data_IF_034832441101
#
_entry.id   IF_034832441101
#
_cell.length_a   1.000
_cell.length_b   1.000
_cell.length_c   1.000
_cell.angle_alpha   90.00
_cell.angle_beta   90.00
_cell.angle_gamma   90.00
#
_symmetry.space_group_name_H-M   'P 1'
#
loop_
_entity.id
_entity.type
_entity.pdbx_description
1 polymer ?
#
# COMPACT_ATOMS: atom_id res chain seq x y z
N UNK A 1 -29.83 36.96 -14.82
CA UNK A 1 -28.12 36.98 -15.69
C UNK A 1 -27.26 35.23 -15.29
N UNK A 2 -27.34 34.93 -16.09
CA UNK A 2 -26.20 33.63 -16.29
C UNK A 2 -25.12 34.13 -16.64
N UNK A 3 -23.83 34.00 -15.68
CA UNK A 3 -22.39 34.08 -15.63
C UNK A 3 -21.93 33.29 -16.91
N UNK A 4 -21.41 34.03 -18.20
CA UNK A 4 -20.27 33.00 -19.32
C UNK A 4 -19.39 32.68 -18.81
N UNK A 5 -19.39 31.17 -19.21
CA UNK A 5 -18.33 30.45 -18.55
C UNK A 5 -17.24 31.22 -19.27
N UNK A 6 -16.21 31.86 -18.07
CA UNK A 6 -14.87 31.86 -18.42
C UNK A 6 -14.29 30.78 -18.97
N UNK A 7 -14.06 31.07 -20.74
CA UNK A 7 -12.85 30.08 -21.38
C UNK A 7 -11.12 30.22 -20.34
N UNK A 8 -10.76 29.20 -20.24
CA UNK A 8 -9.88 29.07 -19.58
C UNK A 8 -9.04 29.12 -20.44
N UNK A 9 -8.01 29.81 -20.55
CA UNK A 9 -6.74 30.25 -21.66
C UNK A 9 -5.88 28.61 -21.78
N UNK A 10 -6.28 28.57 -22.75
CA UNK A 10 -5.02 26.80 -23.00
C UNK A 10 -3.70 27.54 -22.92
N UNK A 11 -3.19 26.92 -22.05
CA UNK A 11 -1.38 27.32 -22.03
C UNK A 11 -0.70 26.62 -22.57
N UNK A 12 -1.09 25.94 -24.09
CA UNK A 12 -0.57 25.18 -24.78
C UNK A 12 -0.66 25.47 -26.59
N UNK A 13 0.67 25.74 -27.06
CA UNK A 13 0.20 25.91 -28.57
C UNK A 13 -0.07 25.09 -29.30
N UNK A 14 -0.57 25.29 -30.58
CA UNK A 14 -1.00 24.69 -31.61
C UNK A 14 0.03 23.52 -32.10
N UNK A 15 1.36 23.58 -31.77
CA UNK A 15 2.24 22.73 -32.31
C UNK A 15 2.41 21.50 -30.91
N UNK A 16 2.37 22.18 -29.56
CA UNK A 16 2.50 21.07 -28.35
C UNK A 16 1.35 20.09 -28.59
N UNK A 17 0.49 20.55 -28.70
CA UNK A 17 -0.82 19.98 -29.17
C UNK A 17 -0.53 18.61 -29.80
N UNK A 18 -0.26 19.27 -31.07
CA UNK A 18 0.16 18.16 -31.97
C UNK A 18 1.12 17.36 -31.68
N UNK A 19 2.54 17.80 -30.89
CA UNK A 19 3.50 17.20 -30.19
C UNK A 19 2.86 16.08 -29.39
N UNK A 20 1.65 16.44 -28.42
CA UNK A 20 1.58 15.21 -27.33
C UNK A 20 0.39 14.01 -28.14
N UNK A 21 -0.27 14.49 -29.22
CA UNK A 21 -1.08 13.60 -29.92
C UNK A 21 -0.13 12.70 -30.51
N UNK A 22 0.95 12.96 -31.07
CA UNK A 22 1.75 12.13 -31.65
C UNK A 22 1.96 11.15 -30.51
N UNK A 23 2.78 11.87 -29.81
CA UNK A 23 3.23 11.15 -28.64
C UNK A 23 1.99 10.03 -28.11
N UNK A 24 1.06 10.25 -27.87
CA UNK A 24 0.04 9.48 -27.29
C UNK A 24 -0.64 8.41 -28.45
N UNK A 25 0.12 8.10 -29.81
CA UNK A 25 -0.34 7.49 -30.82
C UNK A 25 0.60 6.62 -30.78
N UNK A 26 2.19 6.81 -30.13
CA UNK A 26 3.16 6.02 -29.86
C UNK A 26 2.84 4.38 -29.41
N UNK A 27 2.55 3.50 -29.96
CA UNK A 27 2.59 2.31 -29.17
C UNK A 27 3.73 1.62 -28.67
N UNK A 28 4.98 2.01 -28.79
CA UNK A 28 6.63 0.96 -28.81
C UNK A 28 7.02 2.10 -27.20
N UNK A 29 6.71 2.98 -27.01
CA UNK A 29 6.97 3.46 -25.67
C UNK A 29 5.64 3.40 -24.66
N UNK A 30 6.29 4.22 -23.01
CA UNK A 30 5.39 4.08 -22.19
C UNK A 30 5.93 5.50 -21.59
N UNK A 31 4.90 6.17 -20.95
CA UNK A 31 5.09 7.11 -20.42
C UNK A 31 4.93 7.08 -18.56
N UNK A 32 5.43 7.15 -17.84
CA UNK A 32 5.16 6.66 -16.68
C UNK A 32 5.44 8.22 -15.73
N UNK A 33 5.13 8.36 -14.00
CA UNK A 33 5.48 8.71 -13.13
C UNK A 33 6.87 7.89 -12.86
N UNK A 34 8.13 8.51 -12.67
CA UNK A 34 9.12 8.03 -11.76
C UNK A 34 9.00 7.76 -10.52
N UNK A 35 9.07 6.42 -9.47
CA UNK A 35 9.19 5.98 -8.03
C UNK A 35 9.16 7.28 -6.65
N UNK A 36 10.39 7.88 -7.44
CA UNK A 36 11.16 9.28 -6.25
C UNK A 36 10.83 10.75 -7.31
N UNK A 37 10.64 11.18 -7.09
CA UNK A 37 10.62 12.87 -7.35
C UNK A 37 9.18 13.28 -7.76
N UNK A 38 9.36 14.41 -8.62
CA UNK A 38 8.26 14.97 -9.52
C UNK A 38 8.57 14.42 -11.25
N UNK A 39 9.24 13.42 -11.52
CA UNK A 39 10.20 13.18 -13.36
C UNK A 39 9.05 12.26 -13.50
N UNK A 40 8.89 12.39 -14.93
CA UNK A 40 8.17 11.84 -16.04
C UNK A 40 9.52 11.14 -16.79
N UNK A 41 8.99 9.20 -16.55
CA UNK A 41 9.94 8.38 -17.02
C UNK A 41 9.37 8.31 -18.69
N UNK A 42 10.41 8.15 -19.79
CA UNK A 42 9.82 7.68 -21.00
C UNK A 42 10.95 6.65 -21.41
N UNK A 43 10.02 5.11 -21.68
CA UNK A 43 10.52 4.14 -21.76
C UNK A 43 10.20 3.31 -22.68
N UNK A 44 11.26 2.26 -23.28
CA UNK A 44 10.69 1.31 -24.10
C UNK A 44 9.52 0.58 -23.45
N UNK A 45 8.56 0.44 -24.17
CA UNK A 45 6.89 -0.96 -23.86
C UNK A 45 7.71 -2.27 -23.23
N UNK A 46 8.96 -2.53 -24.08
CA UNK A 46 9.29 -3.97 -24.41
C UNK A 46 10.13 -3.95 -22.54
N UNK A 47 10.96 -2.91 -22.48
CA UNK A 47 11.29 -3.05 -21.66
C UNK A 47 10.92 -2.98 -20.11
N UNK A 48 9.64 -2.32 -20.01
CA UNK A 48 8.71 -2.13 -18.70
C UNK A 48 8.01 -3.65 -18.75
N UNK A 49 7.57 -4.48 -20.14
CA UNK A 49 6.83 -5.72 -19.62
C UNK A 49 7.98 -6.50 -18.94
N UNK A 50 9.34 -6.70 -20.10
CA UNK A 50 10.42 -7.60 -19.56
C UNK A 50 10.45 -7.27 -17.14
N UNK A 51 10.45 -6.26 -17.29
CA UNK A 51 10.60 -6.05 -15.85
C UNK A 51 9.75 -6.79 -15.25
N UNK A 52 8.55 -5.80 -15.62
CA UNK A 52 6.93 -6.09 -14.75
C UNK A 52 7.15 -7.87 -14.81
N UNK A 53 7.28 -8.77 -16.08
CA UNK A 53 7.62 -10.31 -16.13
C UNK A 53 8.72 -10.54 -15.17
N UNK A 54 9.58 -10.29 -14.82
CA UNK A 54 10.76 -10.40 -14.57
C UNK A 54 10.57 -10.41 -12.62
N UNK A 55 9.63 -9.26 -12.54
CA UNK A 55 8.80 -9.84 -10.53
C UNK A 55 7.82 -10.64 -11.01
N UNK A 56 6.28 -10.58 -11.76
CA UNK A 56 5.64 -11.39 -11.75
C UNK A 56 5.96 -13.00 -11.98
N UNK A 57 6.89 -13.21 -12.23
CA UNK A 57 7.49 -14.80 -12.33
C UNK A 57 8.05 -15.52 -11.02
N UNK A 58 8.16 -14.10 -10.04
CA UNK A 58 8.78 -14.98 -8.90
C UNK A 58 7.62 -15.48 -8.17
N UNK A 59 8.34 -16.72 -8.01
CA UNK A 59 7.47 -17.63 -7.30
C UNK A 59 7.04 -17.23 -5.93
N UNK A 60 7.59 -17.13 -5.30
CA UNK A 60 8.37 -16.74 -4.12
C UNK A 60 6.78 -15.75 -3.59
N UNK A 61 6.48 -14.24 -4.47
CA UNK A 61 6.02 -13.40 -4.38
C UNK A 61 4.23 -13.61 -5.15
N UNK A 62 4.40 -14.04 -6.31
CA UNK A 62 3.28 -13.73 -6.88
C UNK A 62 2.82 -15.18 -7.73
N UNK A 63 1.54 -15.90 -8.11
CA UNK A 63 0.86 -17.12 -8.62
C UNK A 63 0.42 -16.33 -9.18
N UNK A 64 0.79 -17.09 -10.77
CA UNK A 64 -0.10 -17.08 -12.16
C UNK A 64 -1.29 -18.08 -12.25
N UNK A 65 -2.85 -17.47 -12.12
CA UNK A 65 -3.78 -17.85 -12.11
C UNK A 65 -4.38 -18.05 -13.32
N UNK A 66 -5.63 -19.25 -13.94
CA UNK A 66 -5.99 -19.31 -15.22
C UNK A 66 -7.36 -18.74 -15.08
N UNK A 67 -7.81 -18.63 -14.10
CA UNK A 67 -9.31 -18.40 -14.13
C UNK A 67 -9.40 -16.53 -13.03
N UNK A 68 -9.84 -15.54 -13.65
CA UNK A 68 -9.95 -14.43 -12.28
C UNK A 68 -10.84 -15.16 -11.07
N UNK A 69 -10.28 -14.80 -9.57
CA UNK A 69 -10.85 -15.23 -8.58
C UNK A 69 -11.60 -13.98 -8.17
N UNK A 70 -11.89 -13.08 -8.91
CA UNK A 70 -12.62 -11.57 -8.45
C UNK A 70 -13.85 -12.04 -8.13
N UNK A 71 -14.49 -12.83 -8.58
CA UNK A 71 -16.31 -13.00 -8.13
C UNK A 71 -16.28 -13.59 -6.68
N UNK A 72 -15.15 -14.91 -6.85
CA UNK A 72 -15.01 -15.77 -5.62
C UNK A 72 -14.78 -14.67 -4.38
N UNK A 73 -13.39 -13.75 -4.82
CA UNK A 73 -13.20 -13.45 -3.59
C UNK A 73 -14.01 -12.05 -3.18
N UNK A 74 -15.33 -11.44 -4.38
CA UNK A 74 -16.62 -10.84 -3.93
C UNK A 74 -17.59 -11.30 -2.69
N UNK A 75 -17.71 -12.92 -3.34
CA UNK A 75 -18.65 -13.57 -2.64
C UNK A 75 -18.25 -13.78 -1.11
N UNK A 76 -16.98 -14.04 -1.08
CA UNK A 76 -16.00 -14.38 0.36
C UNK A 76 -16.25 -13.14 1.26
N UNK A 77 -16.02 -11.81 1.00
CA UNK A 77 -15.95 -11.09 1.36
C UNK A 77 -17.50 -10.45 1.59
N UNK A 78 -18.54 -10.82 0.70
CA UNK A 78 -19.74 -10.30 0.85
C UNK A 78 -20.38 -11.19 2.39
N UNK A 79 -19.95 -12.29 2.00
CA UNK A 79 -20.36 -13.42 3.21
C UNK A 79 -19.97 -13.04 4.55
N UNK A 80 -18.70 -13.19 4.70
CA UNK A 80 -18.14 -11.97 5.88
C UNK A 80 -18.80 -11.03 6.28
N UNK A 81 -18.72 -9.55 5.63
CA UNK A 81 -19.76 -9.07 5.93
C UNK A 81 -21.05 -9.05 6.71
N UNK A 82 -21.98 -9.55 5.64
CA UNK A 82 -23.17 -10.00 6.63
C UNK A 82 -23.17 -10.67 7.50
N UNK A 83 -21.91 -11.97 8.05
CA UNK A 83 -22.18 -12.02 9.69
C UNK A 83 -21.40 -11.46 10.60
N UNK A 84 -20.72 -9.78 9.97
CA UNK A 84 -20.53 -8.92 11.02
C UNK A 84 -21.90 -8.32 11.73
N UNK A 85 -22.84 -7.98 10.17
CA UNK A 85 -23.83 -7.46 10.22
C UNK A 85 -24.99 -8.35 11.65
N UNK A 86 -25.03 -9.25 10.84
CA UNK A 86 -25.95 -10.22 11.54
C UNK A 86 -26.06 -10.45 12.94
N UNK A 87 -24.17 -10.22 13.70
CA UNK A 87 -23.91 -10.38 15.07
C UNK A 87 -23.35 -8.77 15.55
N UNK A 88 -24.11 -8.21 15.21
CA UNK A 88 -24.31 -6.73 15.41
C UNK A 88 -22.78 -5.84 15.82
N UNK A 89 -21.85 -6.66 14.70
CA UNK A 89 -20.41 -6.22 14.99
C UNK A 89 -20.04 -4.79 14.24
N UNK A 90 -20.85 -4.44 12.87
CA UNK A 90 -21.36 -3.51 12.11
C UNK A 90 -22.57 -3.11 12.09
N UNK A 91 -22.56 -2.33 12.00
CA UNK A 91 -24.36 -1.44 11.64
C UNK A 91 -24.62 -1.63 10.04
N UNK A 92 -25.82 -1.42 9.92
CA UNK A 92 -25.96 -1.66 8.51
C UNK A 92 -26.21 -0.64 7.60
N UNK A 93 -25.36 0.94 7.72
CA UNK A 93 -24.81 2.10 7.15
C UNK A 93 -22.69 1.53 7.17
N UNK A 94 -21.95 1.16 7.76
CA UNK A 94 -21.01 0.07 7.39
C UNK A 94 -21.02 -1.24 6.77
N UNK A 95 -22.14 -1.88 7.03
CA UNK A 95 -22.52 -2.74 6.09
C UNK A 95 -22.14 -2.60 4.58
N UNK A 96 -23.21 -1.54 3.98
CA UNK A 96 -23.62 -1.16 2.87
C UNK A 96 -22.16 -0.11 2.26
N UNK A 97 -21.40 0.38 3.10
CA UNK A 97 -20.62 1.23 2.71
C UNK A 97 -18.95 -0.07 2.55
N UNK A 98 -18.83 -1.05 2.97
CA UNK A 98 -18.12 -2.03 2.99
C UNK A 98 -18.33 -2.96 1.59
N UNK A 99 -19.51 -3.13 1.15
CA UNK A 99 -19.79 -3.91 0.54
C UNK A 99 -19.79 -3.82 -0.65
N UNK A 100 -19.05 -4.49 -1.87
CA UNK A 100 -18.41 -4.22 -3.18
C UNK A 100 -19.89 -3.95 -3.71
N UNK A 101 -19.62 -2.83 -4.78
CA UNK A 101 -20.88 -2.72 -5.90
C UNK A 101 -20.55 -3.11 -7.54
N UNK A 102 -19.26 -2.58 -7.78
CA UNK A 102 -18.99 -3.24 -8.97
C UNK A 102 -17.47 -3.79 -8.84
N UNK A 103 -17.34 -4.84 -8.28
CA UNK A 103 -16.20 -5.76 -7.95
C UNK A 103 -15.10 -5.96 -9.37
N UNK A 104 -13.95 -5.65 -8.92
CA UNK A 104 -13.21 -5.82 -9.89
C UNK A 104 -11.39 -6.15 -9.53
N UNK A 105 -10.93 -7.32 -10.89
CA UNK A 105 -9.35 -7.35 -9.89
C UNK A 105 -8.59 -6.40 -9.91
N UNK A 106 -7.61 -6.25 -9.08
CA UNK A 106 -6.62 -5.50 -8.75
C UNK A 106 -6.06 -4.91 -10.00
N UNK A 107 -5.35 -4.17 -10.25
CA UNK A 107 -4.18 -3.86 -11.24
C UNK A 107 -2.71 -3.62 -11.00
N UNK A 108 -1.92 -4.33 -11.74
CA UNK A 108 -0.36 -4.05 -11.24
C UNK A 108 0.34 -3.86 -12.20
N UNK A 109 0.49 -2.96 -11.82
CA UNK A 109 2.05 -1.92 -12.82
C UNK A 109 3.35 -1.82 -11.88
N UNK A 110 4.41 -1.16 -12.45
CA UNK A 110 5.55 -0.84 -11.95
C UNK A 110 5.78 1.17 -12.40
N UNK A 111 6.09 1.20 -11.04
CA UNK A 111 7.00 2.46 -11.22
C UNK A 111 8.96 2.65 -11.63
N UNK A 112 9.19 3.38 -12.40
CA UNK A 112 10.60 3.04 -12.87
C UNK A 112 11.48 4.24 -11.65
N UNK A 113 12.41 3.10 -11.22
CA UNK A 113 13.35 3.97 -9.74
C UNK A 113 14.73 3.98 -10.32
N UNK A 114 14.42 5.58 -11.14
CA UNK A 114 15.81 5.79 -11.96
C UNK A 114 17.04 6.30 -11.54
N UNK A 115 16.85 6.08 -10.16
CA UNK A 115 18.02 6.40 -8.91
C UNK A 115 18.77 5.29 -9.06
N UNK A 116 18.87 4.19 -9.42
CA UNK A 116 19.28 2.61 -9.04
C UNK A 116 19.41 1.92 -10.53
N UNK A 117 20.77 1.68 -10.09
CA UNK A 117 21.15 0.97 -11.67
C UNK A 117 20.22 0.15 -12.55
N UNK A 118 19.99 -0.54 -13.64
CA UNK A 118 18.86 -0.93 -14.53
C UNK A 118 17.15 -0.79 -14.29
N UNK A 119 17.11 0.13 -13.64
CA UNK A 119 16.03 1.06 -13.49
C UNK A 119 15.00 -0.09 -12.85
N UNK A 120 15.22 -0.62 -11.69
CA UNK A 120 14.16 -1.50 -11.25
C UNK A 120 12.66 -0.45 -11.16
N UNK A 121 11.69 -1.54 -11.31
CA UNK A 121 10.44 -0.98 -10.62
C UNK A 121 9.66 -0.91 -9.33
N UNK A 122 9.36 -0.23 -8.95
CA UNK A 122 8.73 -0.71 -8.09
C UNK A 122 7.31 -0.81 -8.10
N UNK A 123 7.05 -2.44 -7.36
CA UNK A 123 5.77 -2.73 -7.91
C UNK A 123 4.74 -2.40 -7.00
N UNK A 124 3.25 -1.97 -7.92
CA UNK A 124 2.28 -1.22 -7.36
C UNK A 124 0.85 -2.55 -7.74
N UNK A 125 0.26 -2.75 -6.85
CA UNK A 125 -1.11 -3.44 -7.15
C UNK A 125 -2.11 -2.31 -6.38
N UNK A 126 -3.02 -1.65 -7.74
CA UNK A 126 -3.82 -0.89 -7.75
C UNK A 126 -5.14 -1.91 -6.81
N UNK A 127 -5.65 -1.10 -5.91
CA UNK A 127 -6.77 -2.35 -5.13
C UNK A 127 -7.91 -1.37 -5.06
N UNK A 128 -7.91 -0.59 -6.86
CA UNK A 128 -9.01 0.62 -6.86
C UNK A 128 -10.59 -0.56 -7.30
N UNK A 129 -11.50 -0.85 -7.20
CA UNK A 129 -13.13 -1.39 -7.43
C UNK A 129 -12.29 -2.56 -6.91
N UNK A 130 -11.41 -3.50 -6.31
CA UNK A 130 -10.92 -4.51 -5.28
C UNK A 130 -12.03 -4.91 -4.74
N UNK A 131 -12.41 -5.78 -4.78
CA UNK A 131 -13.74 -6.67 -3.27
C UNK A 131 -13.63 -5.72 -2.27
N UNK A 132 -12.01 -6.16 -1.21
CA UNK A 132 -11.21 -5.79 -0.25
C UNK A 132 -10.70 -4.33 -0.42
N UNK A 133 -11.10 -3.62 -1.24
CA UNK A 133 -10.65 -2.01 -1.24
C UNK A 133 -11.63 -1.33 -0.14
N UNK A 134 -12.58 -1.43 0.70
CA UNK A 134 -13.61 -0.77 1.77
C UNK A 134 -13.13 -1.27 2.92
N UNK A 135 -12.97 -2.48 2.72
CA UNK A 135 -12.57 -3.06 3.95
C UNK A 135 -10.84 -2.46 4.68
N UNK A 136 -10.05 -2.33 3.44
CA UNK A 136 -8.32 -2.06 3.22
C UNK A 136 -8.78 -1.08 3.60
N UNK A 137 -10.14 0.06 3.33
CA UNK A 137 -9.59 2.02 4.34
C UNK A 137 -10.32 1.39 5.65
N UNK A 138 -11.41 0.38 6.23
CA UNK A 138 -11.67 0.32 7.39
C UNK A 138 -10.60 0.01 8.14
N UNK A 139 -10.00 -0.99 8.01
CA UNK A 139 -9.05 -1.76 8.89
C UNK A 139 -8.20 -0.52 9.25
N UNK A 140 -7.51 0.08 8.05
CA UNK A 140 -6.67 0.88 8.16
C UNK A 140 -6.95 2.49 9.18
N UNK A 141 -8.04 2.61 8.81
CA UNK A 141 -9.12 3.53 9.72
C UNK A 141 -8.70 2.69 11.35
N UNK A 142 -8.93 1.71 11.79
CA UNK A 142 -8.67 1.12 12.99
C UNK A 142 -6.89 1.19 13.48
N UNK A 143 -6.51 1.07 12.26
CA UNK A 143 -4.58 0.66 12.94
C UNK A 143 -3.86 2.12 12.55
N UNK A 144 -4.45 3.50 11.91
CA UNK A 144 -3.50 4.24 11.97
C UNK A 144 -3.14 4.63 13.16
N UNK A 145 -4.30 5.08 14.12
CA UNK A 145 -3.95 5.83 15.48
C UNK A 145 -3.05 5.08 16.44
N UNK A 146 -3.21 3.83 15.90
CA UNK A 146 -1.71 3.07 16.90
C UNK A 146 0.05 3.36 16.45
N UNK A 147 -0.34 3.41 15.23
CA UNK A 147 0.73 3.91 14.48
C UNK A 147 1.40 5.07 15.23
N UNK A 148 0.73 6.08 15.38
CA UNK A 148 1.21 7.49 16.05
C UNK A 148 1.36 7.22 17.29
N UNK A 149 1.56 5.82 18.59
CA UNK A 149 1.42 5.50 19.01
C UNK A 149 2.72 4.96 19.64
N UNK A 150 3.63 4.61 18.16
CA UNK A 150 5.06 3.72 18.42
C UNK A 150 6.05 4.89 18.80
N UNK A 151 6.98 4.43 19.22
CA UNK A 151 7.76 5.22 19.90
C UNK A 151 9.16 5.64 18.64
N UNK A 152 9.07 4.96 17.58
CA UNK A 152 9.72 5.33 16.32
C UNK A 152 9.00 6.25 15.65
N UNK A 153 7.83 6.63 16.05
CA UNK A 153 6.85 7.12 15.10
C UNK A 153 7.13 8.64 14.82
N UNK A 154 7.38 9.17 13.57
CA UNK A 154 7.51 10.53 13.58
C UNK A 154 6.92 11.00 12.24
N UNK A 155 5.83 11.72 12.70
CA UNK A 155 4.97 12.58 11.63
C UNK A 155 5.67 13.30 10.76
N UNK A 156 6.71 13.98 10.75
CA UNK A 156 7.29 14.78 9.57
C UNK A 156 8.72 14.40 10.10
N UNK A 157 10.05 14.40 9.10
CA UNK A 157 11.10 14.94 8.88
C UNK A 157 11.92 16.00 9.52
N UNK A 158 11.28 16.61 10.68
CA UNK A 158 11.64 17.79 11.65
C UNK A 158 12.77 17.52 12.69
N UNK A 159 13.57 18.48 12.16
CA UNK A 159 14.89 18.51 12.88
C UNK A 159 13.96 18.74 14.39
N UNK A 160 12.88 19.04 14.82
CA UNK A 160 12.67 18.85 16.19
C UNK A 160 12.81 17.68 17.26
N UNK A 161 12.84 16.90 16.67
CA UNK A 161 13.54 15.72 17.63
C UNK A 161 15.18 15.70 17.58
N UNK A 162 15.66 16.31 17.15
CA UNK A 162 16.99 16.57 16.87
C UNK A 162 17.40 17.54 17.54
N UNK A 163 16.75 18.27 17.66
CA UNK A 163 16.96 19.59 19.13
C UNK A 163 16.69 19.56 19.88
N UNK A 164 16.18 18.32 20.76
CA UNK A 164 15.82 18.07 22.13
C UNK A 164 16.75 16.56 22.50
N UNK A 165 17.83 16.63 21.49
CA UNK A 165 19.10 15.58 21.79
C UNK A 165 19.89 16.23 22.68
N UNK A 166 20.22 15.57 23.66
CA UNK A 166 21.18 15.79 24.52
C UNK A 166 22.71 16.04 23.98
N UNK A 167 23.63 16.28 24.56
CA UNK A 167 24.92 16.49 23.79
C UNK A 167 25.21 15.04 23.67
N UNK A 168 25.39 14.49 22.18
CA UNK A 168 25.96 13.34 22.20
C UNK A 168 27.13 13.00 22.72
N UNK A 169 27.60 11.66 23.43
CA UNK A 169 29.05 11.31 23.78
C UNK A 169 29.93 11.59 22.30
N UNK A 170 31.06 12.21 22.70
CA UNK A 170 32.21 11.93 21.43
C UNK A 170 32.58 10.49 20.31
N UNK A 171 32.27 9.60 21.15
CA UNK A 171 32.30 8.63 20.46
C UNK A 171 31.11 7.95 20.35
N UNK A 172 30.00 8.79 19.76
CA UNK A 172 29.14 8.12 19.53
C UNK A 172 28.83 7.82 18.16
N UNK A 173 28.36 6.80 17.88
CA UNK A 173 28.15 6.38 15.77
C UNK A 173 26.75 6.08 16.03
N UNK A 174 26.32 6.90 14.79
CA UNK A 174 25.50 7.28 14.03
C UNK A 174 25.17 5.79 12.97
N UNK A 175 24.29 5.23 13.13
CA UNK A 175 23.55 4.05 12.30
C UNK A 175 22.92 4.17 11.56
N UNK A 176 22.92 3.83 10.32
CA UNK A 176 21.17 3.75 9.64
C UNK A 176 21.44 2.60 8.42
N UNK A 177 19.69 2.08 9.10
CA UNK A 177 18.95 0.70 8.49
C UNK A 177 18.33 1.13 7.58
N UNK A 178 18.18 0.40 6.86
CA UNK A 178 16.87 0.31 5.49
C UNK A 178 16.83 -0.75 4.95
N UNK A 179 15.00 -1.61 5.11
CA UNK A 179 14.06 -3.04 5.06
C UNK A 179 14.35 -2.53 3.07
N UNK A 180 15.12 -4.30 2.68
CA UNK A 180 14.60 -4.31 1.11
C UNK A 180 13.06 -4.69 1.27
N UNK A 181 12.58 -4.41 0.16
CA UNK A 181 11.81 -4.95 -0.23
C UNK A 181 10.48 -5.11 1.34
N UNK A 182 10.03 -4.22 1.92
CA UNK A 182 9.60 -4.42 3.15
C UNK A 182 7.55 -5.24 3.05
N UNK A 183 7.40 -4.30 2.02
CA UNK A 183 5.63 -4.59 2.22
C UNK A 183 5.63 -6.22 1.65
N UNK A 184 6.33 -6.62 0.62
CA UNK A 184 6.46 -8.32 0.28
C UNK A 184 7.39 -8.89 1.34
N UNK A 185 7.71 -8.76 2.37
CA UNK A 185 8.46 -9.45 2.91
C UNK A 185 7.77 -9.56 4.11
N UNK A 186 6.80 -9.25 4.87
CA UNK A 186 6.41 -9.33 5.82
C UNK A 186 5.34 -10.28 5.94
N UNK A 187 5.68 -11.52 6.98
CA UNK A 187 5.17 -12.41 6.94
C UNK A 187 3.42 -12.38 7.46
N UNK A 188 2.56 -13.06 6.28
CA UNK A 188 0.97 -12.48 6.98
C UNK A 188 0.80 -12.81 8.19
N UNK A 189 1.13 -13.80 9.08
CA UNK A 189 0.45 -13.96 10.26
C UNK A 189 1.11 -13.58 11.24
N UNK A 190 2.85 -12.99 11.49
CA UNK A 190 3.22 -12.32 12.03
C UNK A 190 2.85 -10.63 12.08
N UNK A 191 2.59 -10.51 10.79
CA UNK A 191 2.38 -9.22 10.70
C UNK A 191 0.78 -8.83 11.18
N UNK A 192 -0.37 -9.96 11.51
CA UNK A 192 -1.40 -9.97 12.19
C UNK A 192 -1.24 -9.67 13.51
N UNK A 193 -0.37 -10.60 13.61
CA UNK A 193 -0.40 -11.06 15.32
C UNK A 193 0.53 -9.50 15.96
N UNK A 194 1.51 -8.69 15.26
CA UNK A 194 1.92 -7.38 15.78
C UNK A 194 1.13 -6.37 15.41
N UNK A 195 -0.10 -6.40 14.61
CA UNK A 195 -1.60 -5.61 15.26
C UNK A 195 -2.21 -5.84 15.58
N UNK A 196 -2.52 -7.17 16.31
CA UNK A 196 -3.49 -7.71 17.43
C UNK A 196 -2.65 -7.09 18.81
N UNK A 197 -1.71 -7.54 18.68
CA UNK A 197 -0.97 -7.39 20.50
C UNK A 197 -0.91 -5.80 20.58
N UNK A 198 -0.91 -4.56 19.39
CA UNK A 198 -1.47 -3.22 19.66
C UNK A 198 -2.80 -2.75 19.77
N UNK A 199 -3.88 -3.39 19.13
CA UNK A 199 -4.93 -3.19 19.12
C UNK A 199 -5.63 -3.23 20.39
N UNK A 200 -4.92 -3.74 21.41
CA UNK A 200 -6.00 -3.84 22.64
C UNK A 200 -5.35 -2.18 23.69
N UNK A 201 -4.06 -1.41 22.93
CA UNK A 201 -4.29 -0.67 23.33
C UNK A 201 -5.18 1.09 22.38
N UNK A 202 -6.44 -0.03 21.88
CA UNK A 202 -7.72 1.10 21.19
C UNK A 202 -8.30 1.72 22.02
N UNK A 203 -8.73 3.16 22.18
CA UNK A 203 -9.74 3.61 22.42
C UNK A 203 -11.18 3.28 22.09
N UNK A 204 -11.23 3.44 20.86
CA UNK A 204 -12.08 2.94 20.24
C UNK A 204 -11.95 1.29 19.81
N UNK A 205 -13.48 1.05 20.56
CA UNK A 205 -13.69 -0.92 20.82
C UNK A 205 -14.86 -1.16 20.64
N UNK A 206 -15.39 -0.78 19.65
CA UNK A 206 -16.41 -0.90 19.14
C UNK A 206 -16.88 -1.72 18.18
N UNK A 207 -15.39 -2.40 16.99
CA UNK A 207 -15.29 -3.61 16.57
C UNK A 207 -14.57 -4.45 16.98
N UNK A 208 -14.74 -5.96 17.30
CA UNK A 208 -14.00 -7.14 18.07
C UNK A 208 -12.73 -6.43 16.99
N UNK A 209 -11.82 -7.14 17.99
CA UNK A 209 -9.84 -7.20 17.48
C UNK A 209 -10.07 -8.66 16.19
N UNK A 210 -10.75 -9.19 16.72
CA UNK A 210 -10.61 -10.50 15.85
C UNK A 210 -11.44 -9.99 14.47
N UNK A 211 -12.62 -9.78 14.44
CA UNK A 211 -12.78 -9.07 13.02
C UNK A 211 -12.09 -8.27 12.23
N UNK A 212 -11.71 -7.46 13.30
CA UNK A 212 -10.28 -6.24 12.30
C UNK A 212 -8.79 -7.27 11.42
N UNK A 213 -8.78 -8.54 12.61
CA UNK A 213 -8.01 -9.53 12.34
C UNK A 213 -8.25 -10.32 11.02
N UNK A 214 -9.41 -11.24 10.88
CA UNK A 214 -10.08 -11.37 9.67
C UNK A 214 -10.60 -10.62 8.72
N UNK A 215 -10.60 -9.28 8.89
CA UNK A 215 -10.32 -8.84 7.66
C UNK A 215 -9.11 -8.25 7.23
N UNK A 216 -7.91 -7.57 8.32
CA UNK A 216 -6.66 -8.04 7.75
C UNK A 216 -6.42 -9.68 6.90
N UNK A 217 -6.63 -10.79 6.95
CA UNK A 217 -6.10 -12.10 6.76
C UNK A 217 -6.82 -11.85 5.42
N UNK A 218 -8.00 -11.51 5.10
CA UNK A 218 -9.00 -11.16 3.69
C UNK A 218 -8.17 -9.92 2.65
N UNK A 219 -7.77 -9.24 3.22
CA UNK A 219 -7.09 -8.27 2.40
C UNK A 219 -5.65 -8.79 1.72
N UNK A 220 -4.48 -9.36 3.04
CA UNK A 220 -3.85 -10.11 2.61
C UNK A 220 -4.03 -11.78 2.24
N UNK A 221 -4.63 -12.12 1.95
CA UNK A 221 -5.00 -13.64 1.23
C UNK A 221 -5.61 -13.59 -0.03
N UNK A 222 -6.96 -12.39 -0.42
CA UNK A 222 -7.53 -12.10 -1.56
C UNK A 222 -7.28 -10.83 -1.99
N UNK A 223 -5.96 -10.79 -2.79
CA UNK A 223 -5.36 -9.25 -3.22
C UNK A 223 -4.82 -10.31 -4.94
N UNK A 224 -5.84 -10.60 -5.59
CA UNK A 224 -5.96 -10.67 -6.99
C UNK A 224 -5.56 -9.46 -7.72
N UNK A 225 -4.91 -9.58 -8.77
CA UNK A 225 -4.73 -8.80 -9.83
C UNK A 225 -4.80 -9.24 -11.27
N UNK A 226 -4.70 -8.21 -12.45
CA UNK A 226 -5.09 -8.64 -13.62
C UNK A 226 -3.59 -7.50 -14.20
N UNK A 227 -3.24 -7.80 -14.81
CA UNK A 227 -1.42 -7.76 -15.98
C UNK A 227 -1.55 -7.98 -17.02
N UNK A 228 -1.12 -7.20 -18.11
CA UNK A 228 -1.21 -7.38 -19.45
C UNK A 228 -2.43 -8.80 -19.54
N UNK A 229 -3.72 -8.67 -19.12
CA UNK A 229 -4.80 -9.86 -19.73
C UNK A 229 -4.91 -11.72 -19.49
N UNK A 230 -3.82 -11.45 -18.09
CA UNK A 230 -3.41 -12.22 -17.48
C UNK A 230 -3.54 -12.15 -15.61
N UNK A 231 -4.41 -13.13 -15.12
CA UNK A 231 -4.36 -13.32 -13.76
C UNK A 231 -3.47 -13.84 -12.98
N UNK A 232 -3.42 -12.79 -11.67
CA UNK A 232 -2.29 -13.34 -10.77
C UNK A 232 -2.93 -13.11 -9.38
N UNK A 233 -2.18 -13.80 -8.46
CA UNK A 233 -2.12 -13.72 -7.05
C UNK A 233 -1.03 -13.30 -6.29
N UNK A 234 -0.84 -12.19 -5.22
CA UNK A 234 0.25 -11.97 -4.28
C UNK A 234 0.19 -13.43 -3.12
N UNK A 235 0.76 -13.56 -2.82
CA UNK A 235 1.03 -14.83 -2.18
C UNK A 235 1.55 -14.46 -1.04
N UNK A 236 2.63 -13.33 -0.85
CA UNK A 236 3.34 -13.19 0.23
C UNK A 236 3.37 -11.69 0.77
N UNK A 237 2.92 -11.29 1.74
CA UNK A 237 3.55 -9.89 2.41
C UNK A 237 2.00 -9.03 1.79
N UNK A 238 2.17 -7.64 1.80
CA UNK A 238 1.01 -6.56 0.98
C UNK A 238 1.26 -6.16 0.00
N UNK A 239 0.45 -5.86 -0.70
CA UNK A 239 0.71 -5.24 -2.08
C UNK A 239 0.52 -3.80 -1.64
N UNK A 240 1.40 -2.83 -2.40
CA UNK A 240 1.79 -1.93 -2.31
C UNK A 240 0.34 -1.47 -3.24
N UNK A 241 -0.44 -0.11 -2.47
CA UNK A 241 -1.35 0.23 -3.52
C UNK A 241 -2.85 0.14 -2.21
N UNK A 242 -2.37 -0.73 -1.51
CA UNK A 242 -3.72 -1.51 -0.19
C UNK A 242 -3.52 -0.15 0.67
N UNK A 243 -4.54 0.31 0.86
CA UNK A 243 -4.91 1.60 2.06
C UNK A 243 -4.57 0.88 3.25
N UNK A 244 -4.79 -0.01 3.96
CA UNK A 244 -3.48 -0.58 4.93
C UNK A 244 -2.71 -0.91 5.24
N UNK A 245 -1.78 -1.03 4.11
CA UNK A 245 0.08 -1.36 3.87
C UNK A 245 0.64 -0.54 4.66
N UNK A 246 0.68 0.80 4.52
CA UNK A 246 1.33 1.72 5.28
C UNK A 246 1.33 1.63 7.17
N UNK A 247 0.10 1.05 7.57
CA UNK A 247 -0.36 1.12 8.63
C UNK A 247 0.13 -0.60 9.26
N UNK A 248 -0.14 -1.16 8.41
CA UNK A 248 0.14 -2.59 8.63
C UNK A 248 1.68 -2.90 8.93
N UNK A 249 2.28 -2.12 7.89
CA UNK A 249 4.18 -2.03 7.97
C UNK A 249 4.55 -1.27 9.17
N UNK A 250 4.35 -0.39 9.42
CA UNK A 250 4.87 0.60 10.33
C UNK A 250 4.35 -0.15 11.86
N UNK A 251 3.63 -1.02 11.82
CA UNK A 251 3.13 -1.65 13.07
C UNK A 251 4.05 -2.69 13.47
N UNK A 252 4.13 -3.99 12.42
CA UNK A 252 4.42 -5.01 12.44
C UNK A 252 6.18 -4.30 12.40
N UNK A 253 6.76 -3.61 11.91
CA UNK A 253 7.87 -2.71 12.25
C UNK A 253 8.40 -2.41 13.65
N UNK A 254 7.67 -1.42 14.08
CA UNK A 254 7.73 -0.97 15.57
C UNK A 254 7.42 -2.57 16.71
N UNK A 255 6.36 -3.38 16.20
CA UNK A 255 6.76 -4.75 17.26
C UNK A 255 7.95 -5.51 16.94
N UNK A 256 9.36 -4.99 15.57
CA UNK A 256 10.46 -5.86 15.53
C UNK A 256 11.35 -4.74 16.39
N UNK A 257 11.42 -3.76 16.28
CA UNK A 257 12.07 -3.03 16.77
C UNK A 257 12.38 -3.01 18.34
N UNK A 258 10.66 -3.18 19.05
CA UNK A 258 10.55 -3.73 20.23
C UNK A 258 11.24 -4.97 20.87
N UNK A 259 11.27 -5.84 19.89
CA UNK A 259 11.76 -7.31 20.18
C UNK A 259 13.45 -7.18 19.73
N UNK A 260 13.27 -6.78 18.64
CA UNK A 260 15.51 -6.46 18.13
C UNK A 260 15.63 -5.66 19.20
N UNK A 261 15.72 -4.46 19.25
CA UNK A 261 16.41 -3.73 20.43
C UNK A 261 16.36 -3.17 22.00
N UNK A 262 15.02 -4.17 22.43
CA UNK A 262 14.67 -4.77 23.89
C UNK A 262 14.74 -3.57 24.83
N UNK A 263 14.40 -3.83 25.98
CA UNK A 263 14.67 -2.76 27.12
C UNK A 263 15.99 -2.16 27.61
N UNK A 264 17.55 -2.38 26.55
CA UNK A 264 18.42 -2.07 26.23
C UNK A 264 18.45 -1.04 26.31
N UNK A 265 17.61 -0.21 24.96
CA UNK A 265 17.85 0.85 24.48
C UNK A 265 16.61 1.88 24.26
N UNK A 266 15.76 1.55 25.59
CA UNK A 266 14.50 2.66 26.16
C UNK A 266 14.89 3.71 26.57
N UNK A 267 16.22 3.84 26.43
CA UNK A 267 16.77 4.64 27.61
C UNK A 267 17.94 5.69 26.51
N UNK A 268 17.76 5.21 25.21
CA UNK A 268 18.96 6.00 24.13
C UNK A 268 18.36 6.00 22.84
N UNK A 269 17.68 7.57 22.50
CA UNK A 269 17.14 8.02 21.49
C UNK A 269 17.10 7.79 20.14
N UNK A 270 16.53 6.90 19.78
CA UNK A 270 16.48 6.48 18.49
C UNK A 270 15.77 8.14 17.65
N UNK A 271 16.63 8.70 16.71
CA UNK A 271 16.35 9.55 15.64
C UNK A 271 16.09 9.23 14.25
#
# INVERSE_FOLDING_TARGET
>A
MSAKPTRIRDNLTKRERQALKKLRQRTDILIKPADKGSGTVVMNRQDYLDECYRQLNDQQFYKRVSIDPTEDVNKRVCFYLKRLLANSVIDEETHRYLTPQVPKAGHFYILPNTHKPGNPGRPIVSANGHPTEKNSEFVSFHLNPLVQTLPSYIKNTTLNKLKDLDVLPANAILVTLDVSSLYTNIPTNEGIDACRKLMDQRTDRSVPIESICDLMRMILTMNNFVFNGEHFVQQHGTAMGTRMAPAFANLFMGNFEEKALGARLSRQTFV
#
